data_IF_801568591870
#
_entry.id   IF_801568591870
#
_cell.length_a   1.000
_cell.length_b   1.000
_cell.length_c   1.000
_cell.angle_alpha   90.00
_cell.angle_beta   90.00
_cell.angle_gamma   90.00
#
_symmetry.space_group_name_H-M   'P 1'
#
loop_
_entity.id
_entity.type
_entity.pdbx_description
1 polymer ?
#
# COMPACT_ATOMS: atom_id res chain seq x y z
N UNK A 1 12.70 0.56 -12.08
CA UNK A 1 13.48 0.56 -10.82
C UNK A 1 12.26 1.90 -10.29
N UNK A 2 11.89 2.63 -11.38
CA UNK A 2 11.12 3.88 -11.16
C UNK A 2 9.81 3.77 -10.33
N UNK A 3 8.88 2.61 -10.86
CA UNK A 3 7.76 2.39 -10.17
C UNK A 3 7.71 1.65 -8.86
N UNK A 4 9.18 0.74 -7.97
CA UNK A 4 9.27 1.00 -7.29
C UNK A 4 9.03 1.90 -5.54
N UNK A 5 9.96 3.06 -6.94
CA UNK A 5 10.18 4.42 -6.12
C UNK A 5 8.28 5.23 -5.80
N UNK A 6 8.25 5.60 -6.91
CA UNK A 6 6.96 5.52 -7.41
C UNK A 6 5.82 5.29 -6.49
N UNK A 7 6.06 4.16 -5.91
CA UNK A 7 5.10 3.75 -5.13
C UNK A 7 5.92 3.63 -3.86
N UNK A 8 6.68 3.95 -3.04
CA UNK A 8 6.83 4.38 -1.66
C UNK A 8 6.56 5.30 -1.92
N UNK A 9 7.02 6.88 -2.44
CA UNK A 9 6.44 8.14 -2.41
C UNK A 9 5.27 7.98 -1.87
N UNK A 10 4.33 7.31 -2.73
CA UNK A 10 2.79 7.85 -2.76
C UNK A 10 2.34 7.01 -1.84
N UNK A 11 2.92 5.90 -1.35
CA UNK A 11 2.73 4.91 -0.01
C UNK A 11 2.56 6.16 1.81
N UNK A 12 4.05 6.89 1.50
CA UNK A 12 4.52 7.63 2.18
C UNK A 12 3.96 8.74 2.35
N UNK A 13 3.41 9.34 0.86
CA UNK A 13 2.40 10.39 0.89
C UNK A 13 0.86 10.36 1.75
N UNK A 14 0.80 9.40 1.07
CA UNK A 14 -0.58 9.03 1.93
C UNK A 14 -0.96 8.40 3.44
N UNK A 15 0.28 7.75 3.98
CA UNK A 15 0.70 7.77 5.57
C UNK A 15 0.58 8.81 6.15
N UNK A 16 1.10 9.53 5.90
CA UNK A 16 1.47 11.02 6.36
C UNK A 16 0.16 12.04 5.99
N UNK A 17 -0.56 11.86 5.43
CA UNK A 17 -1.90 12.31 4.89
C UNK A 17 -2.96 11.97 6.01
N UNK A 18 -2.85 10.98 6.64
CA UNK A 18 -3.75 10.02 7.56
C UNK A 18 -3.22 10.23 8.96
N UNK A 19 -2.13 10.59 8.90
CA UNK A 19 -1.52 10.72 10.84
C UNK A 19 -1.93 12.32 10.83
N UNK A 20 -1.27 13.36 10.07
CA UNK A 20 -1.80 14.58 9.78
C UNK A 20 -3.40 14.48 10.10
N UNK A 21 -4.37 14.24 9.41
CA UNK A 21 -5.61 14.18 9.66
C UNK A 21 -6.31 13.64 10.97
N UNK A 22 -5.41 12.32 11.36
CA UNK A 22 -6.00 12.00 12.78
C UNK A 22 -5.22 13.25 14.14
N UNK A 23 -4.69 14.03 13.91
CA UNK A 23 -4.02 14.75 14.64
C UNK A 23 -5.22 16.66 14.57
N UNK A 24 -6.19 16.25 14.28
CA UNK A 24 -7.24 17.27 13.57
C UNK A 24 -8.26 16.64 14.64
N UNK A 25 -8.64 17.78 15.07
CA UNK A 25 -9.50 17.51 16.39
C UNK A 25 -11.21 17.42 15.34
N UNK A 26 -11.60 18.02 14.52
CA UNK A 26 -12.57 18.42 13.79
C UNK A 26 -13.03 17.47 12.78
N UNK A 27 -12.26 16.12 12.70
CA UNK A 27 -12.38 15.43 11.86
C UNK A 27 -13.57 14.08 12.23
N UNK A 28 -14.33 14.36 11.17
CA UNK A 28 -15.25 13.05 11.20
C UNK A 28 -15.21 11.27 11.28
N UNK A 29 -15.06 10.99 12.18
CA UNK A 29 -14.32 9.74 12.96
C UNK A 29 -14.54 8.64 11.99
N UNK A 30 -15.64 8.62 11.16
CA UNK A 30 -16.43 7.55 9.46
C UNK A 30 -15.63 7.90 8.98
N UNK A 31 -14.88 8.87 8.23
CA UNK A 31 -14.06 9.23 7.26
C UNK A 31 -12.96 8.98 7.51
N UNK A 32 -12.45 9.61 8.54
CA UNK A 32 -11.03 8.90 8.78
C UNK A 32 -10.86 7.39 9.00
N UNK A 33 -11.64 6.66 9.56
CA UNK A 33 -11.50 5.10 9.55
C UNK A 33 -11.52 4.54 7.98
N UNK A 34 -12.60 5.33 7.01
CA UNK A 34 -12.37 4.84 5.73
C UNK A 34 -11.14 5.31 5.15
N UNK A 35 -10.62 7.07 5.00
CA UNK A 35 -9.39 6.94 4.65
C UNK A 35 -7.96 6.11 5.30
N UNK A 36 -7.85 5.15 6.54
CA UNK A 36 -7.20 4.45 6.92
C UNK A 36 -7.61 3.35 6.35
N UNK A 37 -8.35 2.88 6.01
CA UNK A 37 -9.03 1.68 5.10
C UNK A 37 -8.40 1.92 3.65
N UNK A 38 -8.75 2.82 3.25
CA UNK A 38 -8.08 3.41 1.70
C UNK A 38 -6.07 3.44 1.52
N UNK A 39 -5.35 3.93 2.34
CA UNK A 39 -3.68 3.54 2.60
C UNK A 39 -3.37 1.72 3.16
N UNK A 40 -4.29 1.05 3.50
CA UNK A 40 -3.87 -0.02 3.71
C UNK A 40 -4.16 -0.74 2.85
N UNK A 41 -4.92 -0.62 2.13
CA UNK A 41 -5.23 -0.85 0.80
C UNK A 41 -4.32 -0.51 -0.14
N UNK A 42 -3.94 0.73 -0.71
CA UNK A 42 -3.31 1.01 -0.73
C UNK A 42 -1.87 0.50 -0.84
N UNK A 43 -1.62 0.56 0.85
CA UNK A 43 0.18 -0.37 0.66
C UNK A 43 0.19 -1.62 0.30
N UNK A 44 -1.01 -2.45 0.68
CA UNK A 44 -0.72 -3.72 0.27
C UNK A 44 -0.83 -4.25 -0.97
N UNK A 45 -1.25 -3.39 -2.17
CA UNK A 45 -1.09 -3.10 -3.47
C UNK A 45 0.22 -2.58 -4.00
N UNK A 46 0.59 -1.56 -3.41
CA UNK A 46 1.85 -1.34 -3.63
C UNK A 46 3.30 -2.70 -3.08
N UNK A 47 2.89 -3.29 -1.87
CA UNK A 47 4.48 -3.81 -1.51
C UNK A 47 3.82 -5.35 -2.56
N UNK A 48 2.22 -5.63 -3.05
CA UNK A 48 2.39 -6.58 -4.08
C UNK A 48 3.14 -6.05 -5.55
N UNK A 49 2.75 -5.23 -6.05
CA UNK A 49 3.24 -4.78 -7.18
C UNK A 49 5.04 -4.20 -6.84
N UNK A 50 6.16 -3.81 -6.18
CA UNK A 50 7.29 -3.69 -5.58
C UNK A 50 7.50 -5.19 -5.68
N UNK A 51 6.92 -6.17 -4.86
CA UNK A 51 7.01 -7.48 -4.75
C UNK A 51 7.82 -7.67 -6.48
N UNK A 52 6.53 -8.17 -7.28
CA UNK A 52 6.32 -8.65 -8.49
C UNK A 52 8.23 -7.78 -9.10
N UNK A 53 7.90 -6.21 -8.96
CA UNK A 53 9.25 -5.87 -9.87
C UNK A 53 10.61 -5.73 -9.12
N UNK A 54 10.75 -5.78 -8.08
CA UNK A 54 12.05 -6.49 -7.76
C UNK A 54 12.57 -7.76 -8.41
N UNK A 55 11.39 -8.82 -8.46
CA UNK A 55 11.80 -10.02 -8.68
C UNK A 55 12.38 -10.16 -10.08
N UNK A 56 11.16 -9.48 -10.90
CA UNK A 56 11.49 -9.25 -11.99
C UNK A 56 13.00 -8.32 -12.52
N UNK A 57 13.54 -7.60 -12.24
CA UNK A 57 14.81 -6.95 -11.62
C UNK A 57 15.63 -7.79 -11.65
N UNK A 58 15.75 -8.83 -10.39
CA UNK A 58 16.81 -9.48 -9.85
C UNK A 58 16.99 -10.45 -10.92
N UNK A 59 16.24 -10.91 -11.40
CA UNK A 59 16.10 -12.20 -12.23
C UNK A 59 16.58 -11.69 -13.90
N UNK A 60 16.53 -10.63 -14.40
CA UNK A 60 17.14 -9.69 -15.00
C UNK A 60 18.86 -9.44 -14.97
N UNK A 61 19.04 -9.38 -14.02
CA UNK A 61 20.08 -8.97 -13.42
C UNK A 61 21.67 -9.67 -12.93
N UNK A 62 21.00 -10.83 -12.06
CA UNK A 62 21.99 -11.53 -11.62
C UNK A 62 21.20 -13.02 -11.69
N UNK A 63 22.28 -13.79 -11.23
CA UNK A 63 22.05 -15.46 -11.46
C UNK A 63 22.68 -16.32 -10.84
N UNK A 64 22.20 -17.34 -10.08
CA UNK A 64 22.88 -18.62 -9.34
C UNK A 64 22.95 -18.46 -7.80
N UNK A 65 23.76 -18.07 -7.26
CA UNK A 65 23.39 -17.79 -5.63
C UNK A 65 23.38 -16.47 -5.07
N UNK A 66 23.78 -15.48 -6.14
CA UNK A 66 23.82 -14.07 -5.77
C UNK A 66 22.42 -13.77 -5.99
N UNK A 67 21.16 -14.47 -7.29
CA UNK A 67 20.05 -14.21 -7.07
C UNK A 67 19.22 -14.76 -5.83
N UNK A 68 19.75 -15.93 -5.54
CA UNK A 68 19.27 -16.74 -4.37
C UNK A 68 19.06 -15.54 -3.27
N UNK A 69 20.28 -15.22 -3.01
CA UNK A 69 20.71 -14.15 -1.82
C UNK A 69 19.63 -12.79 -1.73
N UNK A 70 19.72 -12.58 -2.71
CA UNK A 70 18.66 -11.12 -3.40
C UNK A 70 16.94 -11.50 -2.95
N UNK A 71 16.95 -12.76 -3.38
CA UNK A 71 14.95 -13.15 -3.61
C UNK A 71 15.10 -13.21 -1.82
N UNK A 72 15.76 -13.54 -0.89
CA UNK A 72 16.00 -13.57 0.41
C UNK A 72 15.80 -12.34 1.11
N UNK A 73 16.68 -11.97 0.37
CA UNK A 73 16.56 -9.63 1.03
C UNK A 73 15.03 -9.20 0.95
N UNK A 74 14.64 -9.80 -0.52
CA UNK A 74 13.61 -8.74 -0.96
C UNK A 74 12.22 -9.66 0.07
N UNK A 75 12.15 -10.71 -0.08
CA UNK A 75 10.92 -11.48 0.85
C UNK A 75 11.00 -10.88 2.58
N UNK A 76 12.50 -10.43 2.80
CA UNK A 76 12.72 -10.18 4.12
C UNK A 76 12.26 -8.44 4.29
N UNK A 77 12.39 -8.10 3.27
CA UNK A 77 11.89 -6.62 3.24
C UNK A 77 10.89 -6.39 3.05
N UNK A 78 10.06 -6.80 2.61
CA UNK A 78 9.28 -6.83 1.54
C UNK A 78 7.72 -7.93 2.52
N UNK A 79 7.66 -7.94 4.07
CA UNK A 79 7.10 -8.68 4.25
C UNK A 79 5.45 -8.78 4.00
N UNK A 80 5.28 -9.94 4.12
CA UNK A 80 3.32 -10.18 3.92
C UNK A 80 2.53 -9.01 4.63
N UNK A 81 1.87 -7.86 4.13
CA UNK A 81 1.18 -7.23 4.58
C UNK A 81 -0.27 -8.00 4.99
N UNK A 82 -1.02 -8.98 5.93
CA UNK A 82 -1.94 -9.49 6.04
C UNK A 82 -3.14 -8.75 6.19
N UNK A 83 -4.05 -8.67 5.06
CA UNK A 83 -4.92 -7.50 5.00
C UNK A 83 -6.08 -8.63 4.07
N UNK A 84 -7.36 -8.37 4.65
CA UNK A 84 -8.57 -8.71 3.44
C UNK A 84 -8.50 -7.95 2.69
N UNK A 85 -8.38 -7.26 1.13
CA UNK A 85 -8.43 -6.46 0.34
C UNK A 85 -10.11 -6.69 -0.03
N UNK A 86 -10.71 -7.43 -0.13
CA UNK A 86 -11.98 -7.81 -0.71
C UNK A 86 -12.89 -7.03 0.37
N UNK A 87 -12.69 -7.60 1.82
CA UNK A 87 -13.73 -6.61 2.89
C UNK A 87 -13.17 -5.04 2.57
N UNK A 88 -12.19 -4.52 2.77
CA UNK A 88 -11.52 -3.42 2.66
C UNK A 88 -12.16 -2.47 1.58
N UNK A 89 -11.93 -2.60 0.03
CA UNK A 89 -12.65 -2.85 -0.67
C UNK A 89 -14.35 -2.10 -0.50
N UNK A 90 -14.84 -3.30 0.07
CA UNK A 90 -16.73 -3.17 -0.34
C UNK A 90 -17.02 -1.92 0.72
N UNK A 91 -16.21 -1.91 1.96
CA UNK A 91 -15.89 -1.14 3.01
C UNK A 91 -16.09 0.03 2.27
N UNK A 92 -15.22 0.59 1.71
CA UNK A 92 -14.58 1.84 0.90
C UNK A 92 -15.76 2.29 0.12
N UNK A 93 -16.47 0.84 -0.80
CA UNK A 93 -17.42 1.30 -2.11
C UNK A 93 -18.58 1.84 -1.49
N UNK A 94 -19.16 1.23 0.14
CA UNK A 94 -20.43 1.49 0.85
C UNK A 94 -20.55 3.27 1.03
N UNK A 95 -19.21 3.23 1.51
CA UNK A 95 -19.12 4.90 2.41
C UNK A 95 -19.11 5.88 1.18
N UNK A 96 -18.60 5.40 -0.24
CA UNK A 96 -18.75 6.63 -1.41
C UNK A 96 -20.01 6.30 -2.04
N UNK A 97 -20.80 4.85 -2.00
CA UNK A 97 -21.64 5.01 -2.56
C UNK A 97 -22.95 5.84 -1.74
N UNK A 98 -22.94 5.92 0.00
CA UNK A 98 -23.67 6.66 0.77
C UNK A 98 -23.15 8.37 0.47
N UNK A 99 -21.99 8.63 -0.22
CA UNK A 99 -22.03 10.11 0.03
C UNK A 99 -22.27 10.25 -1.51
N UNK A 100 -22.91 9.73 -2.15
CA UNK A 100 -22.69 10.05 -3.09
C UNK A 100 -21.59 10.33 -4.72
N UNK A 101 -20.49 10.38 -4.20
CA UNK A 101 -19.50 11.50 -4.38
C UNK A 101 -17.74 10.67 -4.25
N UNK A 102 -16.46 11.11 -4.84
CA UNK A 102 -15.76 10.35 -3.90
C UNK A 102 -15.40 11.56 -2.43
N UNK A 103 -15.64 10.47 -1.79
CA UNK A 103 -15.42 10.65 -0.45
C UNK A 103 -14.21 10.61 0.47
N UNK A 104 -13.07 10.48 -0.33
CA UNK A 104 -12.35 9.96 0.08
C UNK A 104 -10.59 10.49 0.63
#
# INVERSE_FOLDING_TARGET
LANMLADAYVAESVLLKVETLEKRPDQEPEKLQIQKQAMQLYLYHALGHTRKTSREVVASFATGTQAKFLFSLINRMLAGYHLNPKQRRRNIAQYVIREGRYAL
#
